data_IF_778965515647
#
_entry.id   IF_778965515647
#
_cell.length_a   1.000
_cell.length_b   1.000
_cell.length_c   1.000
_cell.angle_alpha   90.00
_cell.angle_beta   90.00
_cell.angle_gamma   90.00
#
_symmetry.space_group_name_H-M   'P 1'
#
loop_
_entity.id
_entity.type
_entity.pdbx_description
1 polymer ?
#
# COMPACT_ATOMS: atom_id res chain seq x y z
N UNK A 1 0.02 32.37 8.50
CA UNK A 1 0.24 30.90 8.35
C UNK A 1 -0.14 30.03 9.65
N UNK A 2 -0.96 29.07 9.82
CA UNK A 2 -0.72 29.01 11.08
C UNK A 2 0.04 28.12 11.51
N UNK A 3 0.84 28.15 12.56
CA UNK A 3 2.09 26.99 12.80
C UNK A 3 0.80 25.99 13.54
N UNK A 4 2.10 24.73 12.64
CA UNK A 4 1.09 23.15 13.11
C UNK A 4 1.66 23.25 14.44
N UNK A 5 1.24 23.01 15.99
CA UNK A 5 1.78 22.33 17.29
C UNK A 5 2.55 21.36 16.77
N UNK A 6 3.51 20.88 17.65
CA UNK A 6 4.35 19.62 17.88
C UNK A 6 3.13 18.70 18.55
N UNK A 7 2.20 18.79 19.19
CA UNK A 7 0.95 18.43 19.38
C UNK A 7 0.49 17.30 18.21
N UNK A 8 0.17 18.13 17.18
CA UNK A 8 0.01 17.27 16.11
C UNK A 8 0.54 16.70 15.46
N UNK A 9 1.50 16.78 15.46
CA UNK A 9 3.01 15.53 15.02
C UNK A 9 2.83 14.25 15.29
N UNK A 10 2.82 14.70 16.80
CA UNK A 10 2.71 13.21 17.93
C UNK A 10 1.60 12.62 17.89
N UNK A 11 0.26 13.32 17.46
CA UNK A 11 -1.22 12.27 17.45
C UNK A 11 -1.02 11.73 15.97
N UNK A 12 -0.34 12.65 14.92
CA UNK A 12 -0.36 11.96 13.57
C UNK A 12 0.62 10.78 13.79
N UNK A 13 1.73 10.87 14.31
CA UNK A 13 2.24 9.69 14.61
C UNK A 13 1.86 9.02 15.10
N UNK A 14 1.09 8.54 16.14
CA UNK A 14 0.13 7.43 17.26
C UNK A 14 -0.33 7.06 16.27
N UNK A 15 -1.31 7.64 15.53
CA UNK A 15 -2.73 7.43 14.41
C UNK A 15 -2.10 6.44 13.16
N UNK A 16 -1.28 7.01 12.94
CA UNK A 16 -0.21 6.08 11.83
C UNK A 16 0.49 4.60 12.24
N UNK A 17 1.16 4.55 13.29
CA UNK A 17 1.39 3.01 13.85
C UNK A 17 0.57 2.52 14.29
N UNK A 18 -0.56 3.11 14.56
CA UNK A 18 -1.80 2.05 15.05
C UNK A 18 -2.58 1.35 14.09
N UNK A 19 -2.83 2.18 12.65
CA UNK A 19 -3.40 1.25 11.65
C UNK A 19 -2.55 0.81 10.72
N UNK A 20 -1.06 1.06 11.01
CA UNK A 20 -0.30 0.61 10.02
C UNK A 20 0.20 -0.71 10.54
N UNK A 21 0.02 -0.77 11.84
CA UNK A 21 0.08 -2.19 12.85
C UNK A 21 -1.09 -3.26 12.55
N UNK A 22 -1.99 -2.59 12.77
CA UNK A 22 -3.28 -3.48 12.28
C UNK A 22 -3.27 -3.65 11.30
N UNK A 23 -3.26 -3.33 10.19
CA UNK A 23 -3.44 -3.45 8.91
C UNK A 23 -1.95 -4.55 8.36
N UNK A 24 -0.80 -4.41 9.70
CA UNK A 24 0.22 -5.49 9.02
C UNK A 24 -0.22 -7.08 9.89
N UNK A 25 -0.90 -6.73 11.20
CA UNK A 25 -1.45 -7.99 11.62
C UNK A 25 -2.65 -8.73 10.65
N UNK A 26 -2.90 -8.08 9.66
CA UNK A 26 -4.31 -8.34 8.53
C UNK A 26 -4.02 -8.54 7.60
N UNK A 27 -2.55 -7.77 7.22
CA UNK A 27 -2.27 -8.21 5.78
C UNK A 27 -2.29 -9.58 5.09
N UNK A 28 -3.05 -9.66 4.19
CA UNK A 28 -2.92 -11.10 3.12
C UNK A 28 -1.35 -11.16 2.52
N UNK A 29 -1.05 -12.67 2.83
CA UNK A 29 0.40 -13.44 1.99
C UNK A 29 0.02 -12.89 0.71
N UNK A 30 -1.32 -12.88 0.09
CA UNK A 30 -1.34 -13.65 -1.36
C UNK A 30 -2.34 -12.89 -1.77
N UNK A 31 -2.87 -13.37 -3.46
CA UNK A 31 -3.88 -12.40 -3.66
C UNK A 31 -5.32 -12.35 -2.68
N UNK A 32 -5.55 -11.30 -3.04
CA UNK A 32 -7.15 -11.63 -2.52
C UNK A 32 -8.62 -11.28 -3.16
N UNK A 33 -9.79 -11.95 -2.57
CA UNK A 33 -10.71 -11.81 -3.30
C UNK A 33 -11.53 -10.29 -4.08
N UNK A 34 -11.78 -10.20 -5.54
CA UNK A 34 -12.09 -8.89 -5.93
C UNK A 34 -11.06 -8.12 -7.02
N UNK A 35 -11.05 -6.94 -6.98
CA UNK A 35 -9.83 -6.12 -7.77
C UNK A 35 -8.40 -5.80 -7.38
N UNK A 36 -8.12 -6.57 -5.84
CA UNK A 36 -6.41 -6.46 -5.26
C UNK A 36 -6.13 -7.56 -6.29
N UNK A 37 -6.44 -8.92 -6.70
CA UNK A 37 -5.89 -9.48 -7.49
C UNK A 37 -5.43 -9.49 -8.88
N UNK A 38 -5.94 -8.50 -9.73
CA UNK A 38 -6.42 -7.86 -11.09
C UNK A 38 -5.44 -6.78 -10.46
N UNK A 39 -5.01 -6.11 -9.78
CA UNK A 39 -3.90 -4.70 -9.34
C UNK A 39 -2.94 -5.44 -9.37
N UNK A 40 -2.58 -6.09 -8.53
CA UNK A 40 -1.67 -7.41 -8.18
C UNK A 40 -0.83 -7.75 -9.74
N UNK A 41 -1.49 -8.61 -10.27
CA UNK A 41 -1.79 -8.92 -11.92
C UNK A 41 -1.03 -7.74 -12.53
N UNK A 42 -1.55 -6.97 -12.63
CA UNK A 42 -1.69 -5.57 -13.68
C UNK A 42 -0.26 -4.97 -13.22
N UNK A 43 -0.09 -4.53 -12.15
CA UNK A 43 0.95 -3.96 -11.17
C UNK A 43 2.40 -5.33 -11.64
N UNK A 44 2.38 -6.12 -11.69
CA UNK A 44 3.20 -7.29 -12.08
C UNK A 44 3.83 -7.15 -13.00
N UNK A 45 3.09 -6.96 -14.63
CA UNK A 45 3.29 -6.77 -16.00
C UNK A 45 2.94 -5.68 -16.51
N UNK A 46 3.02 -4.78 -15.96
CA UNK A 46 2.47 -3.19 -15.94
C UNK A 46 1.56 -2.82 -17.32
N UNK A 47 0.29 -4.03 -16.80
CA UNK A 47 -0.52 -4.24 -17.45
C UNK A 47 -1.60 -2.91 -16.68
N UNK A 48 -2.94 -2.71 -17.55
CA UNK A 48 -4.24 -1.84 -17.57
C UNK A 48 -5.35 -2.82 -16.76
N UNK A 49 -5.82 -2.29 -15.29
CA UNK A 49 -6.56 -3.27 -14.81
C UNK A 49 -7.97 -2.35 -15.28
N UNK A 50 -9.07 -2.66 -15.28
CA UNK A 50 -10.70 -2.53 -15.26
C UNK A 50 -10.32 -0.99 -15.21
N UNK A 51 -11.39 -0.25 -16.42
CA UNK A 51 -11.22 1.54 -16.41
C UNK A 51 -12.13 1.95 -15.20
N UNK A 52 -10.58 3.12 -14.22
CA UNK A 52 -9.97 3.76 -15.29
C UNK A 52 -8.22 3.42 -15.34
N UNK A 53 -7.94 2.32 -15.28
CA UNK A 53 -6.90 1.69 -15.21
C UNK A 53 -5.37 2.08 -14.08
N UNK A 54 -6.08 2.84 -13.63
CA UNK A 54 -5.54 3.39 -12.38
C UNK A 54 -3.44 3.33 -12.62
N UNK A 55 -3.23 3.94 -13.56
CA UNK A 55 -1.71 4.03 -13.88
C UNK A 55 -0.43 4.08 -12.77
N UNK A 56 -1.12 5.18 -12.06
CA UNK A 56 0.13 5.92 -11.21
C UNK A 56 0.31 4.65 -9.67
N UNK A 57 -0.81 3.55 -9.70
CA UNK A 57 -0.82 2.15 -9.24
C UNK A 57 -0.17 1.22 -8.95
N UNK A 58 -0.25 1.36 -10.47
CA UNK A 58 0.69 0.07 -11.06
C UNK A 58 1.87 0.32 -11.46
N UNK A 59 2.67 1.66 -11.82
CA UNK A 59 3.77 2.09 -11.69
C UNK A 59 4.45 1.95 -10.15
N UNK A 60 3.61 2.11 -8.89
CA UNK A 60 4.30 2.46 -7.75
C UNK A 60 3.98 1.24 -7.28
N UNK A 61 3.14 -0.10 -7.50
CA UNK A 61 3.18 -1.37 -7.28
C UNK A 61 3.99 -2.37 -8.18
N UNK A 62 4.88 -2.10 -9.55
CA UNK A 62 5.62 -2.87 -9.87
C UNK A 62 7.31 -2.57 -8.81
N UNK A 63 7.25 -0.75 -8.94
CA UNK A 63 8.57 -0.98 -8.11
C UNK A 63 8.76 -1.23 -6.97
N UNK A 64 7.80 -0.93 -6.50
CA UNK A 64 7.78 -1.70 -4.67
C UNK A 64 7.99 -3.26 -4.68
N UNK A 65 7.02 -3.80 -5.91
CA UNK A 65 6.66 -5.60 -5.80
C UNK A 65 8.10 -6.33 -6.35
N UNK A 66 9.41 -4.85 -7.07
CA UNK A 66 11.14 -5.04 -6.91
C UNK A 66 11.76 -4.95 -5.84
N UNK A 67 11.50 -4.93 -5.02
CA UNK A 67 12.22 -4.43 -3.64
C UNK A 67 12.57 -6.11 -3.15
N UNK A 68 13.31 -5.83 -2.75
CA UNK A 68 14.07 -7.25 -2.28
C UNK A 68 14.01 -7.70 -0.84
N UNK A 69 12.78 -7.75 -0.30
CA UNK A 69 12.05 -7.93 0.89
C UNK A 69 12.43 -9.44 1.11
N UNK A 70 12.44 -10.15 0.66
CA UNK A 70 12.41 -12.41 0.40
C UNK A 70 10.79 -12.67 0.84
N UNK A 71 10.31 -11.44 0.40
CA UNK A 71 8.44 -12.18 0.27
C UNK A 71 8.12 -12.02 -0.83
N UNK A 72 6.79 -12.60 -1.24
CA UNK A 72 5.81 -12.70 -2.72
C UNK A 72 5.79 -11.44 -2.86
N UNK A 73 5.45 -11.08 -4.44
CA UNK A 73 5.17 -9.52 -4.79
C UNK A 73 4.08 -9.41 -4.40
N UNK A 74 2.94 -10.42 -4.52
CA UNK A 74 1.62 -10.01 -4.09
C UNK A 74 1.71 -9.46 -2.62
N UNK A 75 1.94 -10.13 -1.48
CA UNK A 75 2.57 -9.42 -0.13
C UNK A 75 3.53 -7.84 -0.10
N UNK A 76 4.25 -8.34 -1.07
CA UNK A 76 4.68 -6.52 -1.41
C UNK A 76 3.71 -5.24 -1.74
N UNK A 77 2.74 -5.64 -2.56
CA UNK A 77 1.92 -4.81 -2.90
C UNK A 77 0.66 -4.35 -1.72
N UNK A 78 0.51 -5.62 -0.45
CA UNK A 78 -0.64 -5.74 -0.01
C UNK A 78 -0.07 -4.47 1.38
N UNK A 79 1.06 -5.10 1.61
CA UNK A 79 2.26 -4.31 2.59
C UNK A 79 2.36 -2.72 1.60
N UNK A 80 2.40 -2.25 0.16
CA UNK A 80 2.46 -0.58 0.23
C UNK A 80 1.27 -0.26 0.07
N UNK A 81 0.05 -0.82 0.37
CA UNK A 81 -1.35 -0.84 0.40
C UNK A 81 -1.25 -0.43 1.69
N UNK A 82 -1.21 -1.20 2.65
CA UNK A 82 -0.96 -1.01 4.26
C UNK A 82 -0.51 0.15 4.53
N UNK A 83 1.22 0.64 3.84
CA UNK A 83 1.44 1.90 4.30
C UNK A 83 0.79 2.98 3.43
N UNK A 84 0.37 2.69 2.84
CA UNK A 84 -0.49 3.77 2.06
C UNK A 84 -1.73 4.07 2.45
N UNK A 85 -2.53 3.31 3.07
CA UNK A 85 -4.05 3.32 3.61
C UNK A 85 -3.05 3.89 5.09
N UNK A 86 -2.31 4.03 5.68
CA UNK A 86 -2.03 4.16 6.74
C UNK A 86 -1.41 5.59 7.26
N UNK A 87 -1.10 6.12 6.37
CA UNK A 87 -0.75 7.93 5.90
C UNK A 87 -1.71 8.71 5.79
N UNK A 88 -2.92 8.23 4.77
CA UNK A 88 -3.88 8.91 3.99
C UNK A 88 -4.68 9.65 4.95
#
# INVERSE_FOLDING_TARGET
MRRIGRDRWIYAGITFAVLFASYLLTLSPTLTFWDAGEFIAASYILGVPHPPGTPLFVLLGHVFGMLPLGIEFAAKLNLMSALSSSIA
#
